data_IF_732427669994
#
_entry.id   IF_732427669994
#
_cell.length_a   1.000
_cell.length_b   1.000
_cell.length_c   1.000
_cell.angle_alpha   90.00
_cell.angle_beta   90.00
_cell.angle_gamma   90.00
#
_symmetry.space_group_name_H-M   'P 1'
#
loop_
_entity.id
_entity.type
_entity.pdbx_description
1 polymer ?
#
# COMPACT_ATOMS: atom_id res chain seq x y z
N UNK A 1 8.50 0.24 -19.38
CA UNK A 1 8.16 -0.56 -19.54
C UNK A 1 7.03 -0.15 -18.11
N UNK A 2 7.68 -0.89 -16.98
CA UNK A 2 6.94 -0.66 -15.78
C UNK A 2 6.53 0.98 -15.06
N UNK A 3 7.53 1.74 -15.57
CA UNK A 3 7.34 3.25 -15.22
C UNK A 3 5.80 3.95 -15.83
N UNK A 4 6.02 3.66 -17.75
CA UNK A 4 5.07 4.33 -18.45
C UNK A 4 3.80 3.46 -18.17
N UNK A 5 4.07 2.27 -18.01
CA UNK A 5 2.47 1.50 -17.60
C UNK A 5 1.90 2.38 -16.15
N UNK A 6 2.69 2.60 -15.53
CA UNK A 6 2.16 3.18 -14.29
C UNK A 6 1.32 4.49 -15.14
N UNK A 7 1.48 5.01 -15.63
CA UNK A 7 1.51 6.48 -16.49
C UNK A 7 -0.02 6.00 -16.86
N UNK A 8 -0.02 4.84 -17.91
CA UNK A 8 -1.13 4.54 -18.22
C UNK A 8 -2.84 3.71 -17.52
N UNK A 9 -2.00 3.88 -16.59
CA UNK A 9 -2.89 3.26 -15.81
C UNK A 9 -3.68 4.67 -15.11
N UNK A 10 -2.90 5.47 -14.74
CA UNK A 10 -3.73 6.68 -13.95
C UNK A 10 -4.13 7.63 -15.00
N UNK A 11 -3.77 7.52 -16.10
CA UNK A 11 -4.23 8.53 -17.24
C UNK A 11 -5.37 7.80 -17.28
N UNK A 12 -6.02 5.91 -17.63
CA UNK A 12 -6.95 5.47 -18.05
C UNK A 12 -8.21 5.17 -17.53
N UNK A 13 -7.24 4.95 -15.75
CA UNK A 13 -8.49 4.83 -14.69
C UNK A 13 -8.78 5.77 -13.68
N UNK A 14 -9.49 6.67 -13.89
CA UNK A 14 -9.80 7.58 -13.18
C UNK A 14 -10.42 7.92 -12.04
N UNK A 15 -10.22 6.42 -11.31
CA UNK A 15 -10.27 5.81 -9.75
C UNK A 15 -8.85 5.01 -9.20
N UNK A 16 -7.94 5.51 -10.15
CA UNK A 16 -6.63 4.82 -9.55
C UNK A 16 -5.64 4.64 -7.96
N UNK A 17 -6.41 5.46 -7.48
CA UNK A 17 -6.25 5.38 -5.84
C UNK A 17 -7.47 4.84 -4.90
N UNK A 18 -8.05 4.00 -5.56
CA UNK A 18 -9.04 3.37 -5.02
C UNK A 18 -9.31 1.87 -5.44
N UNK A 19 -10.27 1.07 -4.60
CA UNK A 19 -10.39 -0.26 -4.77
C UNK A 19 -10.97 -0.60 -6.30
N UNK A 20 -11.95 0.80 -6.55
CA UNK A 20 -13.07 0.79 -7.58
C UNK A 20 -11.89 0.77 -9.35
N UNK A 21 -10.97 1.12 -8.82
CA UNK A 21 -9.48 1.14 -10.27
C UNK A 21 -9.31 -0.43 -10.63
N UNK A 22 -9.46 -1.26 -9.23
CA UNK A 22 -8.89 -2.90 -9.54
C UNK A 22 -9.74 -3.32 -10.60
N UNK A 23 -8.54 -4.24 -11.08
CA UNK A 23 -9.76 -5.53 -11.99
C UNK A 23 -10.67 -6.19 -10.97
N UNK A 24 -11.57 -6.36 -11.85
CA UNK A 24 -12.89 -7.28 -11.24
C UNK A 24 -12.80 -8.44 -10.54
N UNK A 25 -11.47 -9.44 -10.78
CA UNK A 25 -11.41 -10.43 -10.10
C UNK A 25 -10.71 -10.43 -8.64
N UNK A 26 -9.98 -9.02 -8.72
CA UNK A 26 -9.20 -9.00 -7.50
C UNK A 26 -10.12 -7.78 -6.81
N UNK A 27 -11.35 -7.27 -7.34
CA UNK A 27 -11.85 -6.71 -6.47
C UNK A 27 -13.21 -7.68 -5.47
N UNK A 28 -13.51 -9.12 -6.70
CA UNK A 28 -14.37 -10.11 -6.46
C UNK A 28 -13.84 -11.28 -5.11
N UNK A 29 -12.53 -10.82 -5.24
CA UNK A 29 -11.62 -11.77 -3.98
C UNK A 29 -11.91 -11.66 -3.05
N UNK A 30 -11.45 -9.90 -2.84
CA UNK A 30 -10.62 -9.45 -1.65
C UNK A 30 -12.69 -9.21 -1.17
N UNK A 31 -13.81 -9.03 -1.75
CA UNK A 31 -14.63 -8.82 -0.97
C UNK A 31 -15.01 -10.10 -0.35
N UNK A 32 -14.68 -11.30 -0.85
CA UNK A 32 -15.02 -12.77 -0.68
C UNK A 32 -14.39 -12.80 0.69
N UNK A 33 -13.45 -12.08 0.93
CA UNK A 33 -12.35 -12.55 2.42
C UNK A 33 -12.69 -11.48 3.04
N UNK A 34 -13.64 -10.42 3.04
CA UNK A 34 -13.73 -9.18 3.73
C UNK A 34 -14.35 -9.68 5.30
N UNK A 35 -14.66 -10.71 5.59
CA UNK A 35 -15.38 -11.14 6.81
C UNK A 35 -14.31 -12.06 7.41
N UNK A 36 -13.37 -12.52 6.97
CA UNK A 36 -12.09 -13.00 7.46
C UNK A 36 -11.49 -12.04 8.20
N UNK A 37 -11.05 -13.44 9.92
CA UNK A 37 -10.94 -12.45 11.13
C UNK A 37 -8.93 -12.21 11.23
N UNK A 38 -8.71 -11.12 11.06
CA UNK A 38 -7.19 -10.66 11.15
C UNK A 38 -6.79 -11.08 12.18
N UNK A 39 -5.26 -11.57 12.50
CA UNK A 39 -4.64 -12.25 13.30
C UNK A 39 -4.19 -10.35 14.02
N UNK A 40 -3.82 -9.73 13.07
CA UNK A 40 -3.53 -8.46 13.34
C UNK A 40 -4.20 -7.23 12.85
N UNK A 41 -4.56 -6.31 14.06
CA UNK A 41 -4.76 -5.00 13.27
C UNK A 41 -4.30 -3.84 13.60
N UNK A 42 -3.72 -2.99 13.04
CA UNK A 42 -2.30 -2.11 13.49
C UNK A 42 -3.44 -0.72 13.21
N UNK A 43 -3.31 0.24 13.72
CA UNK A 43 -3.86 1.55 13.39
C UNK A 43 -2.60 2.20 12.53
N UNK A 44 -3.32 3.25 11.77
CA UNK A 44 -2.26 4.28 11.05
C UNK A 44 -1.23 4.76 11.55
N UNK A 45 -1.76 5.07 12.94
CA UNK A 45 0.05 5.63 13.61
C UNK A 45 1.03 4.40 13.89
N UNK A 46 0.39 3.65 14.31
CA UNK A 46 1.22 2.16 15.15
C UNK A 46 1.97 1.70 13.58
N UNK A 47 1.29 1.64 12.22
CA UNK A 47 2.23 1.86 11.39
C UNK A 47 2.92 2.57 10.65
N UNK A 48 2.63 3.82 11.05
CA UNK A 48 3.46 5.13 10.20
C UNK A 48 4.58 4.98 11.50
N UNK A 49 4.15 4.58 13.00
CA UNK A 49 5.54 4.35 13.85
C UNK A 49 6.56 3.66 13.80
N UNK A 50 6.18 2.76 12.53
CA UNK A 50 7.04 1.13 12.67
C UNK A 50 6.94 0.29 14.14
N UNK A 51 5.74 0.33 14.55
CA UNK A 51 5.32 -0.45 15.58
C UNK A 51 4.45 -1.58 15.43
N UNK A 52 4.85 -2.82 14.68
CA UNK A 52 4.05 -3.89 14.68
C UNK A 52 4.98 -5.01 15.41
N UNK A 53 4.47 -6.11 14.92
CA UNK A 53 5.36 -7.31 15.29
C UNK A 53 6.48 -7.81 14.88
N UNK A 54 6.34 -7.21 13.76
CA UNK A 54 7.21 -7.99 12.40
C UNK A 54 8.56 -6.82 12.30
N UNK A 55 9.77 -7.71 12.70
CA UNK A 55 10.99 -6.40 12.95
C UNK A 55 11.08 -5.56 11.45
N UNK A 56 10.94 -6.91 10.23
CA UNK A 56 10.95 -6.36 8.99
C UNK A 56 10.42 -5.19 8.20
N UNK A 57 9.29 -5.62 8.77
CA UNK A 57 8.32 -4.31 8.59
C UNK A 57 8.64 -3.04 9.17
N UNK A 58 8.68 -3.54 10.44
CA UNK A 58 9.46 -1.47 10.82
C UNK A 58 10.19 -1.08 10.07
N UNK A 59 11.40 -2.06 10.19
CA UNK A 59 12.92 -1.92 9.48
C UNK A 59 12.62 -1.03 8.21
N UNK A 60 12.07 -1.88 7.27
CA UNK A 60 11.02 -1.11 5.66
C UNK A 60 10.61 0.43 6.27
N UNK A 61 9.69 0.34 7.20
CA UNK A 61 8.31 1.43 7.28
C UNK A 61 9.87 2.60 7.89
N UNK A 62 10.48 2.54 8.81
CA UNK A 62 11.69 3.07 9.36
C UNK A 62 12.78 4.02 7.92
N UNK A 63 13.34 2.83 7.14
CA UNK A 63 14.10 3.25 6.51
C UNK A 63 13.16 4.14 5.22
N UNK A 64 12.11 4.33 4.92
CA UNK A 64 11.13 5.10 4.50
C UNK A 64 11.02 6.61 5.20
N UNK A 65 10.52 6.25 6.52
CA UNK A 65 10.21 7.54 6.91
C UNK A 65 11.91 8.52 7.58
N UNK A 66 12.89 7.76 7.81
CA UNK A 66 14.29 8.67 8.03
C UNK A 66 15.17 9.08 6.46
N UNK A 67 14.64 8.04 5.94
CA UNK A 67 15.70 8.32 4.46
C UNK A 67 14.92 8.81 3.32
N UNK A 68 13.32 9.02 2.92
CA UNK A 68 12.69 9.33 1.99
C UNK A 68 12.75 8.06 1.33
N UNK A 69 13.11 6.99 1.33
CA UNK A 69 13.07 6.20 0.07
C UNK A 69 13.73 4.63 0.52
N UNK A 70 12.15 4.21 0.28
CA UNK A 70 12.32 2.59 1.05
C UNK A 70 12.61 1.63 -0.51
N UNK A 71 13.88 1.01 -0.40
CA UNK A 71 14.17 -0.21 -0.92
C UNK A 71 12.94 -0.46 -1.84
N UNK A 72 12.47 -0.54 -3.66
CA UNK A 72 11.59 -1.27 -3.82
C UNK A 72 11.20 -2.62 -3.54
N UNK A 73 11.83 -3.64 -3.48
CA UNK A 73 11.67 -4.82 -3.13
C UNK A 73 10.76 -4.88 -2.24
N UNK A 74 11.37 -3.94 -0.87
CA UNK A 74 10.88 -3.98 0.33
C UNK A 74 9.32 -3.28 0.36
N UNK A 75 9.01 -2.33 -0.86
CA UNK A 75 7.51 -1.53 -1.03
C UNK A 75 7.00 -2.78 -0.66
N UNK A 76 6.76 -3.56 -1.84
CA UNK A 76 5.93 -4.84 -2.06
C UNK A 76 5.57 -5.64 -1.16
N UNK A 77 6.55 -6.04 -0.52
CA UNK A 77 6.26 -6.60 1.20
C UNK A 77 5.37 -5.74 2.23
N UNK A 78 5.68 -4.61 2.26
CA UNK A 78 5.18 -3.47 3.02
C UNK A 78 3.84 -3.15 3.02
N UNK A 79 3.80 -2.98 1.87
CA UNK A 79 2.10 -2.95 1.03
C UNK A 79 1.27 -3.87 1.18
N UNK A 80 1.62 -4.79 1.00
CA UNK A 80 0.94 -6.05 1.20
C UNK A 80 0.39 -6.46 2.64
N UNK A 81 1.81 -6.35 3.70
CA UNK A 81 1.48 -6.46 5.03
C UNK A 81 0.22 -5.33 5.85
N UNK A 82 0.46 -4.35 5.09
CA UNK A 82 -0.79 -3.36 4.97
C UNK A 82 -1.89 -3.99 4.85
N UNK A 83 -1.89 -4.56 3.76
CA UNK A 83 -3.36 -5.12 3.20
C UNK A 83 -3.18 -6.39 4.76
N UNK A 84 -2.70 -6.99 4.97
CA UNK A 84 -3.05 -8.01 6.04
C UNK A 84 -3.06 -7.87 7.42
N UNK A 85 -2.90 -6.33 7.69
CA UNK A 85 -3.18 -6.34 9.29
C UNK A 85 -4.15 -4.72 9.64
N UNK A 86 -4.95 -4.73 8.23
CA UNK A 86 -6.03 -3.92 8.36
C UNK A 86 -7.25 -4.36 8.71
N UNK A 87 -8.22 -3.37 8.96
CA UNK A 87 -9.59 -4.21 9.08
C UNK A 87 -10.22 -4.17 7.54
N UNK A 88 -9.74 -3.81 6.23
CA UNK A 88 -10.17 -4.34 4.89
C UNK A 88 -9.33 -3.75 3.88
N UNK A 89 -9.65 -3.97 2.61
CA UNK A 89 -8.71 -3.60 1.54
C UNK A 89 -8.77 -1.68 1.10
N UNK A 90 -10.19 -1.48 1.48
CA UNK A 90 -10.05 0.30 1.28
C UNK A 90 -9.12 0.96 2.54
N UNK A 91 -9.06 0.65 3.86
CA UNK A 91 -8.07 1.03 5.00
C UNK A 91 -7.26 0.91 4.86
N UNK A 92 -6.17 -0.37 4.13
CA UNK A 92 -4.96 -0.92 3.20
C UNK A 92 -4.30 0.41 2.56
N UNK A 93 -5.69 0.12 1.36
CA UNK A 93 -4.87 1.38 0.11
C UNK A 93 -4.83 2.62 0.72
N UNK A 94 -5.37 3.18 1.39
CA UNK A 94 -5.77 4.58 1.75
C UNK A 94 -4.60 4.84 3.08
N UNK A 95 -4.54 4.20 4.00
CA UNK A 95 -2.74 3.71 4.73
C UNK A 95 -1.88 3.59 4.00
N UNK A 96 -1.62 2.38 2.66
CA UNK A 96 -0.31 2.37 1.80
C UNK A 96 0.01 4.02 1.62
N UNK A 97 -1.17 4.41 0.46
CA UNK A 97 -1.20 5.30 -0.30
C UNK A 97 -0.71 6.74 0.80
N UNK A 98 -1.15 6.90 2.05
CA UNK A 98 -0.94 8.20 2.84
C UNK A 98 0.25 8.12 3.07
N UNK A 99 1.08 7.24 3.46
CA UNK A 99 2.27 6.78 4.17
C UNK A 99 3.33 7.30 2.85
N UNK A 100 3.09 6.20 1.26
CA UNK A 100 4.05 6.53 0.41
C UNK A 100 4.15 7.94 0.33
N UNK A 101 3.06 8.60 -0.28
CA UNK A 101 3.23 10.12 -0.59
C UNK A 101 3.99 10.87 0.99
N UNK A 102 3.31 10.65 1.95
CA UNK A 102 4.02 11.37 3.34
C UNK A 102 5.36 11.47 3.19
N UNK A 103 6.27 10.65 2.99
CA UNK A 103 7.32 10.16 3.38
C UNK A 103 8.49 10.05 2.55
N UNK A 104 7.91 9.08 0.74
CA UNK A 104 8.84 8.95 -0.13
C UNK A 104 8.86 10.30 -1.08
N UNK A 105 10.47 10.79 -1.05
CA UNK A 105 10.71 12.05 -2.32
C UNK A 105 10.43 11.59 -3.62
N UNK A 106 9.91 9.94 -3.77
CA UNK A 106 9.52 9.76 -5.19
C UNK A 106 8.02 9.17 -4.86
N UNK A 107 7.31 9.76 -3.94
CA UNK A 107 5.77 9.11 -3.92
C UNK A 107 5.08 10.82 -4.68
N UNK A 108 3.83 10.90 -4.25
CA UNK A 108 2.85 11.53 -4.94
C UNK A 108 2.90 11.79 -6.77
N UNK A 109 3.07 9.80 -6.92
CA UNK A 109 3.82 10.07 -8.62
C UNK A 109 2.99 8.59 -8.97
N UNK A 110 2.39 8.55 -10.31
CA UNK A 110 1.58 7.10 -10.69
C UNK A 110 2.45 5.78 -9.75
N UNK A 111 3.75 5.79 -10.25
CA UNK A 111 4.59 4.55 -10.03
C UNK A 111 4.06 4.21 -8.14
N UNK A 112 3.91 5.38 -7.37
CA UNK A 112 3.41 5.31 -5.74
C UNK A 112 1.56 4.31 -5.95
N UNK A 113 1.09 5.09 -6.79
CA UNK A 113 -0.24 4.58 -6.79
C UNK A 113 -0.46 3.40 -7.32
N UNK A 114 0.34 2.76 -8.40
CA UNK A 114 0.02 1.21 -9.42
C UNK A 114 1.14 0.63 -8.44
N UNK A 115 2.21 1.18 -7.58
CA UNK A 115 2.95 0.19 -6.92
C UNK A 115 2.10 -0.15 -5.55
N UNK A 116 1.11 0.35 -4.74
CA UNK A 116 0.14 0.34 -3.92
C UNK A 116 -1.16 -0.64 -3.86
N UNK A 117 -1.41 -0.01 -5.77
CA UNK A 117 -2.32 -1.01 -5.98
C UNK A 117 -2.16 -2.68 -6.54
N UNK A 118 -0.61 -3.03 -6.66
CA UNK A 118 -0.49 -4.34 -7.32
C UNK A 118 0.11 -5.20 -6.27
#
# INVERSE_FOLDING_TARGET
VRRELSDNFCYYQPNYDSLQGAYEWARSTLLAHASDKREHIYTQEELEKGKTHDELWDASQLEMVHLGKMHGFMRMYWAKKILEWTRGPEEALAVAIYLNDKYELDGRDPNGFVGCMW
#
